data_IF_558235405150
#
_entry.id   IF_558235405150
#
_cell.length_a   1.000
_cell.length_b   1.000
_cell.length_c   1.000
_cell.angle_alpha   90.00
_cell.angle_beta   90.00
_cell.angle_gamma   90.00
#
_symmetry.space_group_name_H-M   'P 1'
#
loop_
_entity.id
_entity.type
_entity.pdbx_description
1 polymer ?
#
# COMPACT_ATOMS: atom_id res chain seq x y z
N UNK A 1 9.12 -13.09 -8.70
CA UNK A 1 9.37 -11.78 -8.87
C UNK A 1 8.79 -11.09 -8.04
N UNK A 2 9.13 -11.04 -6.75
CA UNK A 2 8.56 -9.97 -5.58
C UNK A 2 8.66 -8.92 -6.03
N UNK A 3 7.73 -7.84 -6.55
CA UNK A 3 8.47 -6.42 -6.73
C UNK A 3 7.73 -5.74 -5.06
N UNK A 4 8.71 -4.73 -4.70
CA UNK A 4 8.57 -4.15 -3.33
C UNK A 4 7.48 -3.38 -4.15
N UNK A 5 5.67 -3.09 -4.24
CA UNK A 5 5.45 -2.43 -3.87
C UNK A 5 5.14 -0.79 -2.86
N UNK A 6 5.43 -0.15 -3.36
CA UNK A 6 5.78 1.37 -2.76
C UNK A 6 4.13 2.00 -2.37
N UNK A 7 4.58 2.59 -1.42
CA UNK A 7 3.00 3.15 -0.65
C UNK A 7 2.64 3.77 -1.47
N UNK A 8 3.16 4.98 -2.36
CA UNK A 8 2.65 5.63 -3.47
C UNK A 8 1.71 4.63 -4.81
N UNK A 9 2.34 3.68 -4.77
CA UNK A 9 1.72 2.73 -5.95
C UNK A 9 0.13 2.10 -5.07
N UNK A 10 0.58 1.35 -3.98
CA UNK A 10 -0.48 1.29 -2.90
C UNK A 10 -1.72 1.99 -2.74
N UNK A 11 -1.46 3.32 -2.79
CA UNK A 11 -2.89 4.02 -2.92
C UNK A 11 -3.25 4.34 -4.45
N UNK A 12 -2.51 4.55 -5.45
CA UNK A 12 -2.85 4.51 -6.44
C UNK A 12 -3.49 3.03 -7.01
N UNK A 13 -2.79 2.23 -6.87
CA UNK A 13 -3.30 0.68 -7.42
C UNK A 13 -4.40 0.00 -6.24
N UNK A 14 -4.47 0.07 -5.03
CA UNK A 14 -5.07 -0.22 -4.01
C UNK A 14 -6.28 0.24 -4.05
N UNK A 15 -5.92 1.58 -3.57
CA UNK A 15 -6.95 2.94 -3.25
C UNK A 15 -7.57 4.00 -4.31
N UNK A 16 -7.04 3.73 -5.21
CA UNK A 16 -7.40 4.71 -6.53
C UNK A 16 -7.13 5.98 -6.09
N UNK A 17 -6.48 6.44 -5.23
CA UNK A 17 -6.53 8.41 -5.14
C UNK A 17 -4.96 8.41 -5.78
N UNK A 18 -5.48 9.35 -6.55
CA UNK A 18 -4.57 10.43 -7.25
C UNK A 18 -3.41 11.43 -6.16
N UNK A 19 -2.21 10.46 -5.49
CA UNK A 19 -1.69 10.86 -4.40
C UNK A 19 -1.62 12.96 -5.23
N UNK A 20 -1.44 13.19 -6.65
CA UNK A 20 -0.76 14.61 -6.73
C UNK A 20 -2.46 15.47 -6.53
N UNK A 21 -3.56 15.06 -5.78
CA UNK A 21 -4.68 15.88 -5.98
C UNK A 21 -4.95 16.10 -4.20
N UNK A 22 -3.96 15.03 -3.43
CA UNK A 22 -3.70 15.26 -1.93
C UNK A 22 -2.58 15.13 -1.42
N UNK A 23 -2.04 15.86 0.16
CA UNK A 23 -1.35 15.94 1.27
C UNK A 23 -0.68 14.40 1.39
N UNK A 24 0.18 14.28 1.04
CA UNK A 24 1.26 13.23 1.18
C UNK A 24 1.31 12.23 2.81
N UNK A 25 1.02 13.56 4.10
CA UNK A 25 1.58 13.40 4.98
C UNK A 25 0.10 12.83 5.28
N UNK A 26 -1.43 13.81 5.29
CA UNK A 26 -2.87 13.08 5.37
C UNK A 26 -2.82 11.51 4.87
N UNK A 27 -2.13 11.35 3.68
CA UNK A 27 -2.46 10.30 3.23
C UNK A 27 -1.81 9.05 4.04
N UNK A 28 -0.56 9.38 4.17
CA UNK A 28 0.36 8.29 5.11
C UNK A 28 -0.25 8.36 6.63
N UNK A 29 -0.99 9.30 7.57
CA UNK A 29 -1.59 9.27 8.83
C UNK A 29 -2.87 8.38 7.92
N UNK A 30 -3.47 8.02 7.38
CA UNK A 30 -4.79 7.81 7.64
C UNK A 30 -3.97 6.04 6.96
N UNK A 31 -3.65 6.05 5.77
CA UNK A 31 -2.96 4.63 5.15
C UNK A 31 -1.99 3.80 5.44
N UNK A 32 -0.87 4.70 6.06
CA UNK A 32 0.37 3.61 5.93
C UNK A 32 0.70 2.69 6.82
N UNK A 33 -0.62 2.06 7.80
CA UNK A 33 -0.65 1.56 8.63
C UNK A 33 -1.33 0.32 7.86
N UNK A 34 -2.28 0.67 7.03
CA UNK A 34 -3.21 -0.53 6.15
C UNK A 34 -1.62 -0.98 5.42
N UNK A 35 -0.96 0.31 4.45
CA UNK A 35 0.32 -0.38 3.69
C UNK A 35 1.58 -1.41 4.41
N UNK A 36 1.58 -1.07 5.48
CA UNK A 36 2.62 -1.99 6.48
C UNK A 36 1.65 -3.50 6.63
N UNK A 37 0.34 -3.52 6.96
CA UNK A 37 0.04 -4.79 7.08
C UNK A 37 -0.30 -5.47 5.63
N UNK A 38 -0.63 -4.52 4.67
CA UNK A 38 0.14 -5.25 3.01
C UNK A 38 1.06 -6.01 2.90
N UNK A 39 2.35 -4.77 2.99
CA UNK A 39 3.45 -5.22 3.02
C UNK A 39 3.83 -6.53 3.86
N UNK A 40 3.42 -6.82 5.01
CA UNK A 40 3.52 -7.88 5.94
C UNK A 40 2.82 -8.98 5.23
N UNK A 41 1.63 -8.77 4.71
CA UNK A 41 1.07 -9.90 4.11
C UNK A 41 2.04 -10.35 2.80
N UNK A 42 2.30 -9.58 2.16
CA UNK A 42 3.17 -10.46 0.89
C UNK A 42 4.42 -11.17 1.50
N UNK A 43 5.42 -10.11 2.68
CA UNK A 43 6.06 -10.60 3.58
C UNK A 43 6.58 -12.17 3.91
N UNK A 44 4.76 -12.24 4.26
CA UNK A 44 4.98 -13.53 5.38
C UNK A 44 4.38 -14.70 3.84
N UNK A 45 4.02 -14.38 2.72
CA UNK A 45 4.33 -15.40 1.52
C UNK A 45 2.61 -16.22 1.82
N UNK A 46 1.94 -16.17 2.81
CA UNK A 46 0.47 -15.75 2.36
C UNK A 46 -0.91 -15.12 2.71
N UNK A 47 -0.43 -14.91 1.02
CA UNK A 47 -1.82 -14.11 0.54
C UNK A 47 -2.94 -14.95 0.22
N UNK A 48 -4.29 -15.30 0.17
CA UNK A 48 -5.09 -16.12 0.53
C UNK A 48 -5.22 -17.04 -1.15
N UNK A 49 -4.17 -17.24 -1.69
CA UNK A 49 -4.04 -17.85 -2.74
C UNK A 49 -3.12 -19.47 -2.72
N UNK A 50 -3.24 -20.06 -1.40
CA UNK A 50 -3.43 -21.41 -1.09
C UNK A 50 -4.80 -21.77 -0.91
#
# INVERSE_FOLDING_TARGET
>A
MGGEMTFIQFLKVKKEIDVDEHDLDDLMEEHYAEYNVYMMSIKDGCGPDV
#
